data_IF_381869082762
#
_entry.id   IF_381869082762
#
_cell.length_a   1.000
_cell.length_b   1.000
_cell.length_c   1.000
_cell.angle_alpha   90.00
_cell.angle_beta   90.00
_cell.angle_gamma   90.00
#
_symmetry.space_group_name_H-M   'P 1'
#
loop_
_entity.id
_entity.type
_entity.pdbx_description
1 polymer ?
#
# COMPACT_ATOMS: atom_id res chain seq x y z
N UNK A 1 6.61 2.46 -14.08
CA UNK A 1 7.98 3.49 -14.39
C UNK A 1 9.08 2.80 -14.80
N UNK A 2 9.80 3.22 -15.48
CA UNK A 2 10.50 3.33 -16.75
C UNK A 2 12.36 2.94 -15.70
N UNK A 3 12.37 1.06 -15.54
CA UNK A 3 13.38 0.99 -14.43
C UNK A 3 14.62 1.03 -15.46
N UNK A 4 14.78 0.46 -16.65
CA UNK A 4 16.15 0.17 -17.58
C UNK A 4 15.93 1.08 -18.81
N UNK A 5 16.81 1.55 -19.37
CA UNK A 5 16.93 1.80 -20.96
C UNK A 5 18.48 1.43 -21.35
N UNK A 6 18.52 0.24 -22.20
CA UNK A 6 19.52 0.24 -23.11
C UNK A 6 19.77 1.14 -24.42
N UNK A 7 21.09 1.01 -24.43
CA UNK A 7 21.29 1.98 -25.86
C UNK A 7 22.40 1.50 -26.67
N UNK A 8 22.42 1.08 -27.96
CA UNK A 8 23.45 0.92 -28.43
C UNK A 8 24.22 1.78 -29.13
N UNK A 9 24.98 2.10 -29.10
CA UNK A 9 26.14 2.92 -29.63
C UNK A 9 25.84 3.04 -31.47
N UNK A 10 25.25 3.93 -32.04
CA UNK A 10 25.54 4.21 -33.57
C UNK A 10 27.13 4.55 -33.95
N UNK A 11 27.90 4.98 -33.42
CA UNK A 11 29.44 5.35 -33.90
C UNK A 11 30.37 3.67 -33.44
N UNK A 12 30.86 3.45 -34.60
CA UNK A 12 32.00 2.05 -34.19
C UNK A 12 32.93 2.72 -33.05
N UNK A 13 32.72 2.55 -31.98
CA UNK A 13 34.10 2.60 -30.96
C UNK A 13 34.06 1.84 -29.93
N UNK A 14 34.49 1.41 -28.71
CA UNK A 14 35.11 0.18 -27.84
C UNK A 14 33.71 0.30 -26.86
N UNK A 15 32.58 1.00 -26.76
CA UNK A 15 31.21 0.88 -25.81
C UNK A 15 30.37 0.60 -27.12
N UNK A 16 30.04 -0.34 -27.19
CA UNK A 16 28.75 -1.18 -28.15
C UNK A 16 27.79 -0.55 -27.50
N UNK A 17 27.53 -0.87 -26.02
CA UNK A 17 26.45 -0.87 -25.28
C UNK A 17 26.30 -0.06 -23.96
N UNK A 18 25.13 0.64 -23.54
CA UNK A 18 25.11 1.72 -22.34
C UNK A 18 23.80 1.15 -21.80
N UNK A 19 23.51 0.82 -20.48
CA UNK A 19 22.59 0.70 -20.00
C UNK A 19 22.38 1.56 -18.74
N UNK A 20 21.29 2.75 -19.03
CA UNK A 20 20.70 3.67 -17.94
C UNK A 20 19.72 3.12 -16.23
N UNK A 21 19.75 2.98 -15.73
CA UNK A 21 18.90 2.65 -14.53
C UNK A 21 18.82 3.98 -13.66
N UNK A 22 17.63 4.57 -13.31
CA UNK A 22 17.36 5.56 -12.71
C UNK A 22 15.87 6.23 -13.19
N UNK A 23 15.59 7.48 -12.49
CA UNK A 23 14.21 8.04 -12.13
C UNK A 23 14.02 9.08 -13.64
N UNK A 24 14.97 9.41 -14.27
CA UNK A 24 15.16 10.34 -15.17
C UNK A 24 15.90 10.08 -16.23
N UNK A 25 15.95 8.67 -16.91
CA UNK A 25 16.87 8.08 -17.90
C UNK A 25 16.35 9.69 -19.11
N UNK A 26 15.76 10.31 -19.42
CA UNK A 26 14.93 11.30 -20.13
C UNK A 26 16.09 12.52 -20.25
N UNK A 27 16.24 12.94 -18.76
CA UNK A 27 17.01 13.93 -18.76
C UNK A 27 18.61 13.89 -18.37
N UNK A 28 18.95 12.76 -18.25
CA UNK A 28 20.08 12.18 -18.06
C UNK A 28 20.91 11.93 -19.33
N UNK A 29 20.48 11.67 -20.26
CA UNK A 29 20.89 11.29 -21.57
C UNK A 29 21.46 12.48 -22.32
N UNK A 30 22.21 13.22 -22.27
CA UNK A 30 23.40 14.08 -22.84
C UNK A 30 22.69 14.30 -24.64
N UNK A 31 22.29 15.39 -25.10
CA UNK A 31 22.12 15.42 -26.28
C UNK A 31 23.12 15.10 -27.55
N UNK A 32 24.61 14.65 -26.92
CA UNK A 32 25.81 14.09 -28.12
C UNK A 32 25.58 12.75 -27.61
N UNK A 33 24.83 11.97 -26.61
CA UNK A 33 24.39 10.78 -26.08
C UNK A 33 23.13 10.16 -27.50
N UNK A 34 21.91 11.25 -27.60
CA UNK A 34 20.92 10.72 -27.59
C UNK A 34 21.44 10.78 -29.52
N UNK A 35 21.99 11.06 -29.85
CA UNK A 35 22.61 11.73 -31.18
C UNK A 35 23.53 10.54 -31.77
N UNK A 36 23.70 10.07 -31.00
CA UNK A 36 25.04 8.90 -31.42
C UNK A 36 24.32 7.34 -30.85
N UNK A 37 23.18 7.13 -30.79
CA UNK A 37 22.98 5.70 -29.96
C UNK A 37 21.32 5.55 -30.29
N UNK A 38 20.92 4.14 -30.24
CA UNK A 38 19.67 3.72 -30.61
C UNK A 38 19.25 3.26 -29.67
N UNK A 39 18.07 3.03 -29.19
CA UNK A 39 17.12 2.18 -28.41
C UNK A 39 17.25 0.85 -28.40
N UNK A 40 17.95 0.04 -27.47
CA UNK A 40 17.90 -1.35 -27.52
C UNK A 40 16.86 -2.41 -27.42
N UNK A 41 16.53 -2.12 -26.24
CA UNK A 41 15.87 -2.37 -25.40
C UNK A 41 15.37 -1.37 -23.71
N UNK A 42 14.01 -2.03 -23.17
CA UNK A 42 13.01 -0.71 -22.51
C UNK A 42 12.54 -2.38 -21.37
N UNK A 43 12.80 -1.69 -20.47
CA UNK A 43 11.76 -2.39 -19.08
C UNK A 43 11.32 -1.52 -18.01
N UNK A 44 10.12 -1.97 -17.49
CA UNK A 44 9.35 -1.05 -16.94
C UNK A 44 8.36 -1.68 -15.84
N UNK A 45 8.37 -1.13 -14.70
CA UNK A 45 6.93 -2.08 -13.66
C UNK A 45 5.90 -0.96 -13.89
N UNK A 46 4.88 -1.34 -13.80
CA UNK A 46 3.70 -0.86 -13.66
C UNK A 46 2.30 -1.79 -12.91
N UNK A 47 1.06 -1.02 -13.03
CA UNK A 47 -0.05 -1.67 -12.68
C UNK A 47 -0.72 -2.20 -13.67
N UNK A 48 -1.60 -3.13 -13.54
CA UNK A 48 -2.50 -3.25 -14.60
C UNK A 48 -4.33 -3.74 -13.90
N UNK A 49 -4.33 -3.66 -13.05
CA UNK A 49 -5.68 -3.48 -12.03
C UNK A 49 -5.60 -4.96 -11.50
N UNK A 50 -4.88 -5.74 -11.64
CA UNK A 50 -4.54 -7.00 -11.30
C UNK A 50 -3.52 -7.39 -9.93
N UNK A 51 -2.85 -5.70 -10.11
CA UNK A 51 -1.59 -5.31 -9.16
C UNK A 51 -0.15 -5.35 -10.02
N UNK A 52 0.88 -5.85 -9.83
CA UNK A 52 2.66 -5.01 -10.42
C UNK A 52 3.08 -5.87 -11.57
N UNK A 53 2.76 -5.54 -12.19
CA UNK A 53 3.11 -6.21 -13.87
C UNK A 53 4.78 -5.64 -13.85
N UNK A 54 5.53 -6.41 -14.70
CA UNK A 54 6.79 -5.89 -15.57
C UNK A 54 6.49 -6.16 -16.75
N UNK A 55 7.18 -5.54 -17.89
CA UNK A 55 7.14 -5.40 -19.24
C UNK A 55 8.72 -5.40 -20.00
N UNK A 56 9.31 -5.96 -20.63
CA UNK A 56 10.76 -5.48 -21.24
C UNK A 56 10.41 -5.91 -22.61
N UNK A 57 10.79 -4.54 -23.41
CA UNK A 57 10.73 -5.21 -24.74
C UNK A 57 12.48 -4.74 -25.33
N UNK A 58 12.77 -5.51 -26.87
CA UNK A 58 13.69 -5.14 -27.28
C UNK A 58 13.44 -4.52 -28.79
N UNK A 59 14.55 -3.62 -29.30
CA UNK A 59 14.08 -3.30 -30.34
C UNK A 59 14.04 -4.56 -31.95
N UNK A 60 14.44 -5.61 -31.23
CA UNK A 60 14.43 -6.61 -32.34
C UNK A 60 13.05 -7.15 -32.07
N UNK A 61 11.35 -6.63 -31.26
CA UNK A 61 11.11 -7.41 -31.01
C UNK A 61 10.68 -8.45 -30.07
N UNK A 62 11.89 -8.60 -29.54
CA UNK A 62 11.28 -9.84 -27.94
C UNK A 62 10.46 -8.92 -27.15
N UNK A 63 9.38 -9.23 -26.63
CA UNK A 63 9.27 -9.05 -25.51
C UNK A 63 8.73 -9.99 -24.62
N UNK A 64 9.67 -9.56 -22.96
CA UNK A 64 9.40 -10.44 -21.99
C UNK A 64 8.92 -9.77 -20.74
N UNK A 65 8.61 -10.61 -19.89
CA UNK A 65 8.13 -10.12 -18.36
C UNK A 65 9.03 -10.70 -17.62
N UNK A 66 9.35 -10.46 -16.17
CA UNK A 66 9.68 -11.69 -15.12
C UNK A 66 8.70 -11.93 -13.96
N UNK A 67 8.23 -13.15 -14.29
CA UNK A 67 7.30 -13.56 -13.56
C UNK A 67 7.90 -15.25 -13.02
N UNK A 68 7.11 -15.90 -12.22
CA UNK A 68 6.96 -17.49 -11.91
C UNK A 68 5.42 -17.92 -11.81
N UNK A 69 5.04 -18.41 -13.28
CA UNK A 69 3.93 -18.61 -13.55
C UNK A 69 3.78 -20.15 -13.87
N UNK A 70 2.30 -20.63 -13.82
CA UNK A 70 1.82 -21.74 -14.87
C UNK A 70 1.81 -21.19 -16.48
N UNK A 71 1.69 -22.44 -17.43
CA UNK A 71 2.06 -22.45 -18.72
C UNK A 71 0.66 -22.03 -18.87
N UNK A 72 -0.33 -21.86 -18.64
CA UNK A 72 -2.06 -21.56 -19.10
C UNK A 72 -1.54 -19.85 -18.73
N UNK A 73 -0.86 -19.06 -17.59
CA UNK A 73 -0.27 -17.77 -17.51
C UNK A 73 -0.17 -17.68 -18.50
N UNK A 74 1.17 -18.02 -19.30
CA UNK A 74 2.00 -17.44 -20.01
C UNK A 74 1.51 -17.56 -21.52
N UNK A 75 0.49 -18.16 -21.71
CA UNK A 75 -0.53 -18.23 -22.84
C UNK A 75 -1.31 -17.48 -22.76
N UNK A 76 -1.93 -16.96 -21.57
CA UNK A 76 -3.04 -15.56 -21.70
C UNK A 76 -2.33 -14.40 -21.32
N UNK A 77 -1.02 -14.03 -20.84
CA UNK A 77 0.11 -13.23 -21.14
C UNK A 77 0.38 -13.00 -22.87
N UNK A 78 0.83 -14.04 -23.25
CA UNK A 78 0.86 -14.18 -24.95
C UNK A 78 -0.03 -13.25 -25.77
N UNK A 79 -1.43 -13.55 -25.30
CA UNK A 79 -2.16 -13.32 -26.13
C UNK A 79 -3.08 -11.77 -25.87
N UNK A 80 -2.90 -10.97 -24.84
CA UNK A 80 -2.83 -9.77 -24.00
C UNK A 80 -1.98 -9.06 -24.84
N UNK A 81 -0.84 -9.56 -24.88
CA UNK A 81 0.21 -8.58 -24.92
C UNK A 81 0.17 -8.83 -26.93
N UNK A 82 -0.16 -9.94 -27.53
CA UNK A 82 -0.56 -9.19 -28.80
C UNK A 82 -1.76 -8.50 -29.25
N UNK A 83 -3.07 -8.55 -28.58
CA UNK A 83 -3.67 -7.52 -28.50
C UNK A 83 -2.91 -6.33 -28.72
N UNK A 84 -2.46 -5.97 -27.77
CA UNK A 84 -1.53 -4.53 -27.81
C UNK A 84 -0.75 -3.81 -28.64
N UNK A 85 0.34 -5.01 -29.04
CA UNK A 85 0.90 -4.93 -30.38
C UNK A 85 0.43 -4.53 -31.33
N UNK A 86 -1.02 -5.13 -31.91
CA UNK A 86 -1.85 -4.60 -32.97
C UNK A 86 -2.45 -4.17 -32.92
N UNK A 87 -2.80 -3.02 -31.71
CA UNK A 87 -3.66 -2.08 -31.49
C UNK A 87 -3.10 -0.71 -32.56
N UNK A 88 -3.52 -0.52 -33.38
CA UNK A 88 -3.31 0.62 -34.48
C UNK A 88 -3.91 1.91 -34.03
N UNK A 89 -4.50 1.83 -32.72
CA UNK A 89 -4.84 3.05 -32.08
C UNK A 89 -4.04 3.54 -31.12
N UNK A 90 -2.88 2.41 -30.77
CA UNK A 90 -1.91 3.11 -29.43
C UNK A 90 -1.40 3.74 -29.94
N UNK A 91 -1.24 4.85 -29.74
CA UNK A 91 -0.35 6.28 -30.13
C UNK A 91 1.15 6.22 -29.39
N UNK A 92 2.12 5.77 -29.76
CA UNK A 92 2.98 5.85 -29.54
C UNK A 92 3.87 6.79 -28.90
N UNK A 93 3.74 8.06 -29.42
CA UNK A 93 4.14 9.28 -29.45
C UNK A 93 3.47 10.02 -28.04
N UNK A 94 2.61 9.40 -27.60
CA UNK A 94 1.70 9.82 -25.97
C UNK A 94 2.07 8.58 -24.93
N UNK A 95 3.17 8.06 -25.08
CA UNK A 95 3.70 7.38 -24.07
C UNK A 95 4.30 7.54 -22.79
N UNK A 96 4.78 9.25 -23.12
CA UNK A 96 5.81 9.74 -22.41
C UNK A 96 5.01 11.45 -21.71
N UNK A 97 3.36 10.88 -22.74
CA UNK A 97 2.67 12.45 -22.17
C UNK A 97 2.11 11.81 -20.56
N UNK A 98 2.05 12.77 -19.54
CA UNK A 98 1.34 12.41 -18.10
C UNK A 98 2.27 11.90 -17.24
N UNK A 99 3.49 11.77 -18.21
CA UNK A 99 4.63 11.02 -16.78
C UNK A 99 5.23 11.82 -15.87
N UNK A 100 5.00 11.69 -14.87
CA UNK A 100 5.49 12.89 -13.73
C UNK A 100 6.80 12.88 -13.09
N UNK A 101 7.05 13.89 -13.06
CA UNK A 101 8.50 14.31 -13.22
C UNK A 101 8.93 14.83 -11.78
N UNK A 102 9.62 14.20 -11.37
CA UNK A 102 10.43 14.70 -9.52
C UNK A 102 10.53 15.59 -9.57
N UNK A 103 10.58 16.52 -8.70
CA UNK A 103 11.31 17.98 -8.51
C UNK A 103 12.29 17.65 -7.05
N UNK A 104 13.01 18.26 -7.16
CA UNK A 104 14.38 18.50 -6.08
C UNK A 104 13.93 19.71 -5.52
N UNK A 105 13.00 19.42 -4.02
CA UNK A 105 12.50 20.39 -3.13
C UNK A 105 13.70 20.73 -2.52
N UNK A 106 13.48 21.96 -1.64
CA UNK A 106 13.97 22.53 -0.81
C UNK A 106 14.04 22.59 0.71
N UNK A 107 12.31 22.54 0.72
CA UNK A 107 11.62 22.81 2.04
C UNK A 107 10.31 21.54 1.73
N UNK A 108 9.98 21.70 2.87
CA UNK A 108 9.06 20.72 3.41
C UNK A 108 7.67 21.19 2.94
N UNK A 109 6.66 20.86 1.42
CA UNK A 109 5.91 21.00 1.63
C UNK A 109 4.68 21.59 2.18
N UNK A 110 3.91 22.51 2.17
CA UNK A 110 3.02 23.00 3.06
C UNK A 110 1.76 21.67 3.55
N UNK A 111 1.45 21.01 2.54
CA UNK A 111 0.27 20.00 2.50
C UNK A 111 0.33 19.26 3.23
N UNK A 112 -0.51 18.48 3.55
CA UNK A 112 -0.43 17.70 4.80
C UNK A 112 -0.06 16.33 4.90
N UNK A 113 0.81 15.66 5.54
CA UNK A 113 1.04 14.57 5.09
C UNK A 113 0.36 13.26 5.98
N UNK A 114 -0.46 12.47 4.72
CA UNK A 114 -0.88 11.64 6.01
C UNK A 114 -0.57 10.06 6.02
N UNK A 115 0.10 9.71 4.96
CA UNK A 115 0.81 8.24 4.85
C UNK A 115 2.29 8.54 4.54
N UNK A 116 2.90 7.49 5.10
CA UNK A 116 4.07 6.81 5.02
C UNK A 116 4.26 5.53 5.08
N UNK A 117 4.90 4.72 3.84
CA UNK A 117 5.52 3.88 3.69
C UNK A 117 6.50 3.42 3.54
N UNK A 118 6.96 2.52 3.76
CA UNK A 118 8.29 1.48 4.06
C UNK A 118 9.02 2.08 2.20
N UNK A 119 10.79 2.14 2.24
CA UNK A 119 11.15 2.15 1.21
C UNK A 119 10.99 1.23 0.46
N UNK A 120 11.31 1.34 -1.33
CA UNK A 120 10.07 0.07 -1.92
C UNK A 120 11.29 -0.69 -2.47
N UNK A 121 12.63 -0.81 -2.51
CA UNK A 121 13.62 -1.34 -1.80
C UNK A 121 12.98 -2.56 -1.32
N UNK A 122 12.37 -2.35 -0.23
CA UNK A 122 12.10 -3.45 0.57
C UNK A 122 11.15 -4.71 0.30
N UNK A 123 10.53 -4.06 -0.56
CA UNK A 123 9.34 -5.07 -1.97
C UNK A 123 9.84 -5.99 -2.23
N UNK A 124 11.28 -5.69 -2.60
CA UNK A 124 11.82 -6.97 -3.20
C UNK A 124 12.70 -7.84 -2.34
N UNK A 125 12.18 -8.34 -1.36
CA UNK A 125 12.51 -8.55 0.08
C UNK A 125 11.11 -9.75 0.55
N UNK A 126 11.77 -10.72 0.81
CA UNK A 126 10.91 -11.90 1.20
C UNK A 126 11.00 -11.88 2.77
N UNK A 127 9.83 -10.81 3.34
CA UNK A 127 9.59 -10.86 4.85
C UNK A 127 10.41 -11.81 5.94
N UNK A 128 10.27 -12.80 5.51
CA UNK A 128 11.09 -13.74 6.54
C UNK A 128 12.63 -13.83 6.62
N UNK A 129 13.03 -12.75 5.73
CA UNK A 129 14.41 -12.89 6.16
C UNK A 129 15.17 -11.40 6.55
N UNK A 130 14.13 -10.18 6.96
CA UNK A 130 14.32 -8.66 7.50
C UNK A 130 14.20 -8.54 8.60
N UNK A 131 14.75 -8.31 9.72
CA UNK A 131 14.33 -8.04 10.90
C UNK A 131 14.92 -7.00 11.12
N UNK A 132 14.64 -6.04 12.43
CA UNK A 132 15.12 -5.05 13.14
C UNK A 132 15.36 -5.91 14.41
N UNK A 133 16.62 -5.27 14.66
CA UNK A 133 17.58 -6.04 16.02
C UNK A 133 17.91 -4.52 16.88
N UNK A 134 17.18 -5.17 17.86
CA UNK A 134 17.27 -3.98 19.46
C UNK A 134 17.35 -4.78 20.41
N UNK A 135 18.96 -4.02 21.57
CA UNK A 135 19.37 -4.73 22.89
C UNK A 135 18.79 -6.31 22.83
N UNK A 136 19.44 -7.49 21.90
CA UNK A 136 19.25 -9.18 21.59
C UNK A 136 17.95 -8.85 21.15
N UNK A 137 16.94 -8.62 21.30
CA UNK A 137 15.43 -8.64 20.50
C UNK A 137 15.96 -8.63 19.02
N UNK A 138 15.60 -9.71 18.71
CA UNK A 138 14.95 -9.63 16.89
C UNK A 138 13.48 -9.47 16.70
N UNK A 139 13.42 -8.69 15.85
CA UNK A 139 11.57 -8.44 15.72
C UNK A 139 11.53 -8.80 13.69
N UNK A 140 10.53 -9.34 13.04
CA UNK A 140 10.63 -9.45 12.04
C UNK A 140 10.13 -8.21 11.12
N UNK A 141 10.68 -7.74 10.40
CA UNK A 141 10.11 -6.40 9.64
C UNK A 141 8.34 -6.14 9.48
N UNK A 142 7.71 -7.34 9.24
CA UNK A 142 6.21 -7.38 9.02
C UNK A 142 5.74 -7.40 10.65
N UNK A 143 6.18 -7.44 11.62
CA UNK A 143 6.17 -7.30 12.67
C UNK A 143 5.91 -5.80 13.56
N UNK A 144 6.44 -4.95 12.35
CA UNK A 144 6.83 -3.54 12.66
C UNK A 144 5.99 -2.40 12.11
N UNK A 145 5.71 -1.53 12.17
CA UNK A 145 4.92 -0.71 11.91
C UNK A 145 6.01 0.43 11.09
N UNK A 146 5.57 1.43 10.27
CA UNK A 146 5.80 3.20 10.42
C UNK A 146 4.84 3.58 10.00
N UNK A 147 4.78 4.99 10.99
CA UNK A 147 3.75 5.71 11.10
C UNK A 147 4.23 6.86 11.37
N UNK A 148 3.59 8.36 10.45
CA UNK A 148 3.83 9.43 11.19
C UNK A 148 3.35 9.96 12.33
N UNK A 149 4.09 11.02 13.04
CA UNK A 149 2.98 11.14 14.27
C UNK A 149 2.14 12.11 13.93
N UNK A 150 1.02 11.53 14.62
CA UNK A 150 -0.20 12.50 14.43
C UNK A 150 -0.05 14.09 14.26
N UNK A 151 0.67 14.61 15.33
CA UNK A 151 0.97 15.98 15.39
C UNK A 151 2.30 16.18 15.13
N UNK A 152 2.31 16.52 14.04
CA UNK A 152 4.10 17.21 13.29
C UNK A 152 4.49 18.94 14.20
N UNK A 153 5.61 18.78 14.51
CA UNK A 153 6.25 19.14 15.55
C UNK A 153 6.52 20.84 14.75
N UNK A 154 6.81 20.95 13.84
CA UNK A 154 7.69 22.19 13.10
C UNK A 154 6.91 21.48 11.82
N UNK A 155 7.19 22.70 11.20
CA UNK A 155 7.08 22.97 9.31
C UNK A 155 7.55 22.59 8.52
N UNK A 156 8.98 22.77 9.18
CA UNK A 156 10.48 22.36 8.81
C UNK A 156 11.16 20.78 8.36
N UNK A 157 10.41 19.74 9.46
CA UNK A 157 10.75 18.53 9.52
C UNK A 157 9.24 18.09 10.11
N UNK A 158 9.74 16.79 9.32
CA UNK A 158 8.87 15.61 9.28
C UNK A 158 9.16 14.42 10.20
N UNK A 159 8.29 14.50 11.38
CA UNK A 159 8.22 13.00 12.39
C UNK A 159 7.54 12.08 12.09
N UNK A 160 8.56 10.82 11.84
CA UNK A 160 7.73 9.49 11.70
C UNK A 160 8.69 8.65 12.99
N UNK A 161 7.67 7.41 13.16
CA UNK A 161 8.31 6.49 13.86
C UNK A 161 8.34 4.40 13.43
N UNK A 162 9.23 4.29 13.86
CA UNK A 162 9.26 2.50 13.33
C UNK A 162 9.19 2.00 15.23
N UNK A 163 8.15 0.96 14.65
CA UNK A 163 7.35 0.44 16.41
C UNK A 163 6.42 -0.27 16.29
N UNK A 164 6.48 -1.07 17.33
CA UNK A 164 5.15 -1.48 17.35
C UNK A 164 5.02 -1.58 19.05
N UNK A 165 4.10 -2.12 19.60
CA UNK A 165 3.57 -2.10 21.22
C UNK A 165 5.11 -2.21 22.49
N UNK A 166 6.14 -3.08 22.18
CA UNK A 166 7.12 -3.55 22.77
C UNK A 166 8.37 -2.67 22.60
N UNK A 167 8.29 -1.88 21.04
CA UNK A 167 9.20 -0.86 20.71
C UNK A 167 9.24 0.16 19.48
N UNK A 168 9.50 1.24 19.73
CA UNK A 168 9.18 2.47 19.33
C UNK A 168 10.65 3.33 18.86
N UNK A 169 11.02 3.53 17.76
CA UNK A 169 12.01 4.60 17.99
C UNK A 169 11.77 5.60 16.48
N UNK A 170 11.84 7.11 17.02
CA UNK A 170 11.32 8.42 16.28
C UNK A 170 12.45 9.01 15.33
N UNK A 171 11.92 8.93 14.22
CA UNK A 171 12.89 9.84 13.20
C UNK A 171 12.38 10.95 12.87
N UNK A 172 13.57 12.03 12.35
CA UNK A 172 13.25 13.44 12.16
C UNK A 172 13.50 13.32 10.54
N UNK A 173 13.18 13.47 9.07
CA UNK A 173 13.58 14.13 8.23
C UNK A 173 13.28 15.40 8.13
N UNK A 174 14.23 16.00 7.42
CA UNK A 174 14.91 17.62 7.10
C UNK A 174 15.47 17.81 5.80
N UNK A 175 14.74 18.61 5.24
CA UNK A 175 15.52 19.40 3.69
C UNK A 175 16.43 21.00 4.11
N UNK A 176 17.27 20.40 3.16
CA UNK A 176 18.74 21.77 3.74
C UNK A 176 19.32 21.61 2.35
N UNK A 177 19.32 22.64 1.71
CA UNK A 177 20.25 22.43 0.44
C UNK A 177 20.19 21.91 -0.55
N UNK A 178 19.27 21.19 -1.10
CA UNK A 178 18.85 20.41 -1.87
C UNK A 178 19.36 19.39 -1.83
N UNK A 179 19.47 18.90 -0.40
CA UNK A 179 19.70 17.45 0.17
C UNK A 179 18.35 16.84 1.36
N UNK A 180 18.13 15.99 1.57
CA UNK A 180 17.54 15.58 2.95
C UNK A 180 18.27 15.34 3.91
N UNK A 181 17.90 15.10 5.26
CA UNK A 181 18.87 14.47 6.75
C UNK A 181 17.63 13.55 7.25
N UNK A 182 17.96 12.22 7.41
CA UNK A 182 17.22 11.29 8.29
C UNK A 182 18.25 11.24 9.77
N UNK A 183 17.65 11.65 10.83
CA UNK A 183 18.40 11.44 12.18
C UNK A 183 17.54 10.63 12.94
N UNK A 184 17.54 9.75 13.89
CA UNK A 184 17.26 9.18 15.17
C UNK A 184 17.06 10.38 16.08
N UNK A 185 15.59 10.46 16.63
CA UNK A 185 15.79 11.74 17.65
C UNK A 185 15.91 10.96 18.74
N UNK A 186 15.60 9.33 19.28
CA UNK A 186 15.73 8.77 20.09
C UNK A 186 17.46 8.31 20.00
N UNK A 187 17.87 8.06 21.43
CA UNK A 187 19.34 7.57 21.55
C UNK A 187 19.41 5.48 20.92
N UNK A 188 18.23 5.55 20.83
CA UNK A 188 18.07 4.03 20.17
C UNK A 188 19.23 3.78 18.95
N UNK A 189 19.81 2.49 18.96
CA UNK A 189 20.49 2.08 18.00
C UNK A 189 19.65 0.88 17.63
N UNK A 190 18.10 0.81 17.15
CA UNK A 190 18.07 -0.15 16.13
C UNK A 190 18.70 -0.14 14.74
N UNK A 191 18.95 -1.42 14.60
CA UNK A 191 19.55 -1.78 13.34
C UNK A 191 18.64 -2.96 12.35
N UNK A 192 18.61 -2.59 10.79
CA UNK A 192 17.62 -3.73 10.07
C UNK A 192 19.25 -4.30 9.70
N UNK A 193 18.76 -5.54 10.12
CA UNK A 193 19.59 -6.88 9.54
C UNK A 193 18.74 -7.41 8.09
N UNK A 194 19.69 -7.84 7.20
CA UNK A 194 19.27 -8.72 6.40
C UNK A 194 20.53 -9.63 5.95
N UNK A 195 20.47 -11.19 6.66
CA UNK A 195 21.05 -12.09 6.38
C UNK A 195 22.18 -12.08 7.82
N UNK A 196 23.17 -11.59 6.66
CA UNK A 196 24.83 -11.25 7.61
C UNK A 196 24.70 -10.23 7.45
N UNK A 197 24.36 -8.68 6.79
CA UNK A 197 24.53 -7.35 6.81
C UNK A 197 23.79 -6.43 7.56
N UNK A 198 24.46 -5.50 8.33
CA UNK A 198 23.02 -5.22 9.55
C UNK A 198 23.80 -3.50 9.49
N UNK A 199 22.92 -2.75 9.26
CA UNK A 199 23.27 -1.40 9.59
C UNK A 199 22.04 -0.68 10.09
N UNK A 200 22.87 0.73 10.74
CA UNK A 200 21.50 1.54 11.35
C UNK A 200 20.56 1.61 10.84
N UNK A 201 19.07 1.79 11.65
CA UNK A 201 18.40 2.04 11.09
C UNK A 201 17.75 3.70 10.40
N UNK A 202 18.31 4.34 11.02
CA UNK A 202 19.04 5.90 10.51
C UNK A 202 19.97 6.09 9.22
N UNK A 203 20.93 5.06 9.38
CA UNK A 203 21.56 5.16 7.81
C UNK A 203 20.77 4.34 6.44
N UNK A 204 19.92 3.21 7.12
CA UNK A 204 19.30 2.63 6.25
C UNK A 204 18.12 3.84 5.74
N UNK A 205 17.69 4.58 6.22
CA UNK A 205 16.81 5.46 5.77
C UNK A 205 17.25 6.50 5.34
N UNK A 206 18.57 6.75 5.65
CA UNK A 206 19.62 7.84 4.62
C UNK A 206 19.83 7.48 3.62
N UNK A 207 19.83 6.22 3.12
CA UNK A 207 20.47 5.79 1.97
C UNK A 207 19.01 5.56 0.78
N UNK A 208 17.80 4.89 1.79
CA UNK A 208 16.59 4.96 1.24
C UNK A 208 15.46 5.20 1.85
N UNK A 209 15.06 6.45 1.57
CA UNK A 209 14.36 7.44 2.55
C UNK A 209 12.90 7.05 2.09
N UNK A 210 12.15 6.43 3.10
CA UNK A 210 10.81 6.21 3.08
C UNK A 210 10.17 7.19 1.92
N UNK A 211 8.72 6.89 1.95
CA UNK A 211 7.73 7.59 1.29
C UNK A 211 6.55 8.38 1.69
N UNK A 212 6.58 9.59 2.05
CA UNK A 212 5.77 9.98 2.35
C UNK A 212 4.39 10.80 1.66
N UNK A 213 2.90 10.62 1.66
CA UNK A 213 1.74 11.00 0.96
C UNK A 213 1.48 11.82 1.72
N UNK A 214 1.05 12.77 0.70
CA UNK A 214 0.12 13.60 0.93
C UNK A 214 -1.43 13.65 0.48
N UNK A 215 -1.94 14.83 1.01
CA UNK A 215 -3.60 14.07 0.79
C UNK A 215 -4.19 15.04 -0.32
N UNK A 216 -2.60 15.84 -1.51
CA UNK A 216 -2.89 15.97 -2.86
C UNK A 216 -2.48 14.77 -3.82
N UNK A 217 -2.22 13.70 -3.23
CA UNK A 217 -1.77 12.79 -3.67
C UNK A 217 -0.18 13.26 -4.26
N UNK A 218 0.25 13.82 -3.92
CA UNK A 218 1.67 14.34 -4.01
C UNK A 218 2.63 13.20 -3.31
N UNK A 219 3.62 12.67 -3.15
CA UNK A 219 4.77 11.95 -2.65
C UNK A 219 5.68 12.64 -3.15
N UNK A 220 6.33 12.54 -1.47
CA UNK A 220 7.93 12.79 -1.12
C UNK A 220 9.17 11.60 -0.50
N UNK A 221 10.38 11.46 -1.35
CA UNK A 221 10.81 10.78 -1.06
C UNK A 221 12.68 11.33 -0.57
N UNK A 222 12.93 11.37 0.02
CA UNK A 222 14.02 12.15 0.56
C UNK A 222 13.98 14.09 0.41
N UNK A 223 14.34 14.08 -0.58
CA UNK A 223 13.95 15.49 -1.21
C UNK A 223 13.33 15.45 -2.95
N UNK A 224 13.24 14.25 -3.20
CA UNK A 224 12.34 14.20 -4.20
C UNK A 224 10.83 14.41 -4.50
N UNK A 225 10.40 15.20 -5.23
CA UNK A 225 8.79 15.44 -4.47
C UNK A 225 7.87 15.40 -5.61
N UNK A 226 7.11 14.94 -5.86
CA UNK A 226 6.09 14.37 -6.84
C UNK A 226 4.63 14.61 -7.30
N UNK A 227 4.62 15.51 -7.68
CA UNK A 227 3.26 16.19 -7.67
C UNK A 227 1.78 15.33 -8.56
N UNK A 228 0.71 15.28 -8.88
CA UNK A 228 0.28 14.38 -8.93
C UNK A 228 -0.99 15.88 -9.22
N UNK A 229 -0.59 16.62 -10.18
CA UNK A 229 -1.48 17.91 -10.31
C UNK A 229 -2.95 17.91 -11.32
N UNK A 230 -4.12 18.35 -10.71
CA UNK A 230 -5.37 18.28 -11.10
C UNK A 230 -6.28 17.07 -11.71
N UNK A 231 -5.92 15.66 -11.79
CA UNK A 231 -6.37 14.60 -11.69
C UNK A 231 -8.37 14.47 -10.88
N UNK A 232 -8.19 15.06 -10.27
CA UNK A 232 -9.20 14.97 -9.33
C UNK A 232 -10.21 15.98 -9.14
N UNK A 233 -9.47 17.12 -9.05
CA UNK A 233 -10.40 18.62 -8.39
C UNK A 233 -12.27 18.35 -8.86
N UNK A 234 -12.64 17.54 -10.04
CA UNK A 234 -13.81 17.25 -9.93
C UNK A 234 -14.78 16.38 -10.29
N UNK A 235 -13.63 15.23 -9.53
CA UNK A 235 -14.53 13.85 -8.82
C UNK A 235 -14.99 13.85 -7.32
N UNK A 236 -15.89 13.23 -6.95
CA UNK A 236 -16.77 13.34 -5.87
C UNK A 236 -16.49 11.56 -5.43
N UNK A 237 -16.08 11.68 -4.50
CA UNK A 237 -16.62 9.76 -4.01
C UNK A 237 -18.21 9.11 -4.06
N UNK A 238 -18.33 8.53 -4.49
CA UNK A 238 -19.39 7.90 -5.34
C UNK A 238 -20.54 7.58 -3.95
N UNK A 239 -21.37 8.10 -3.98
CA UNK A 239 -22.55 8.10 -3.17
C UNK A 239 -23.22 7.23 -3.03
N UNK A 240 -23.17 6.25 -3.47
CA UNK A 240 -23.16 4.32 -3.52
C UNK A 240 -22.52 3.61 -3.04
N UNK A 241 -21.05 4.10 -2.60
CA UNK A 241 -20.29 3.72 -1.83
C UNK A 241 -20.36 3.87 -0.38
N UNK A 242 -20.71 4.87 0.07
CA UNK A 242 -21.38 5.66 1.41
C UNK A 242 -22.61 4.67 1.71
N UNK A 243 -22.07 3.90 3.47
CA UNK A 243 -22.85 3.47 4.33
C UNK A 243 -22.98 3.97 5.78
N UNK A 244 -24.21 3.70 6.04
CA UNK A 244 -24.47 4.97 7.05
C UNK A 244 -25.05 4.09 7.80
N UNK A 245 -24.78 3.94 9.86
CA UNK A 245 -25.11 3.25 9.93
C UNK A 245 -25.24 3.84 11.87
N UNK A 246 -26.30 3.67 12.45
CA UNK A 246 -26.63 4.25 13.49
C UNK A 246 -25.91 4.09 14.76
N UNK A 247 -24.50 4.15 14.70
CA UNK A 247 -23.55 3.92 16.21
C UNK A 247 -24.26 4.09 17.51
N UNK A 248 -25.21 4.91 17.57
CA UNK A 248 -25.87 5.55 18.77
C UNK A 248 -27.17 4.48 19.03
N UNK A 249 -27.86 4.26 18.22
CA UNK A 249 -28.64 3.26 18.82
C UNK A 249 -27.98 1.69 18.67
N UNK A 250 -27.21 1.45 17.92
CA UNK A 250 -26.37 0.53 18.15
C UNK A 250 -26.01 0.24 19.72
N UNK A 251 -26.16 1.34 20.21
CA UNK A 251 -24.82 1.50 21.46
C UNK A 251 -23.59 1.08 21.88
N UNK A 252 -22.85 1.54 20.21
CA UNK A 252 -21.55 1.78 19.82
C UNK A 252 -20.90 3.18 20.27
N UNK A 253 -19.35 3.05 21.66
CA UNK A 253 -19.20 3.94 21.57
C UNK A 253 -17.81 4.54 20.54
N UNK A 254 -18.55 4.95 19.69
CA UNK A 254 -17.46 5.77 18.92
C UNK A 254 -15.79 6.13 18.61
N UNK A 255 -15.28 6.19 20.14
CA UNK A 255 -14.34 6.20 21.03
C UNK A 255 -13.43 5.09 20.50
N UNK A 256 -14.34 4.12 21.03
CA UNK A 256 -13.71 3.09 21.52
C UNK A 256 -13.76 1.65 20.16
N UNK A 257 -12.44 1.93 19.43
CA UNK A 257 -12.32 0.91 18.45
C UNK A 257 -11.97 -0.63 18.67
N UNK A 258 -11.40 -1.22 19.20
CA UNK A 258 -11.14 -2.30 19.57
C UNK A 258 -11.87 -2.95 20.58
N UNK A 259 -12.49 -4.45 19.90
CA UNK A 259 -13.11 -5.38 20.69
C UNK A 259 -12.19 -6.16 21.89
N UNK A 260 -10.80 -6.25 21.20
CA UNK A 260 -9.82 -6.69 22.38
C UNK A 260 -10.67 -8.04 22.32
N UNK A 261 -9.50 -9.15 23.31
CA UNK A 261 -9.48 -10.07 23.70
C UNK A 261 -11.15 -10.80 24.31
N UNK A 262 -11.45 -9.51 25.03
CA UNK A 262 -12.47 -9.76 26.34
C UNK A 262 -14.22 -9.16 25.15
N UNK A 263 -13.93 -8.50 24.23
CA UNK A 263 -15.17 -8.60 23.10
C UNK A 263 -16.14 -7.37 23.77
N UNK A 264 -15.62 -6.17 24.14
CA UNK A 264 -15.92 -4.92 24.24
C UNK A 264 -17.03 -4.84 23.11
N UNK A 265 -18.77 -4.99 23.99
CA UNK A 265 -20.06 -4.93 23.05
C UNK A 265 -20.45 -3.53 22.81
N UNK A 266 -19.99 -2.89 23.23
CA UNK A 266 -20.25 -1.26 22.56
C UNK A 266 -18.55 -0.93 21.93
N UNK A 267 -17.95 -1.78 21.39
CA UNK A 267 -16.91 -1.49 20.51
C UNK A 267 -17.43 -1.66 19.02
N UNK A 268 -16.33 -0.58 18.20
CA UNK A 268 -17.12 -0.22 16.91
C UNK A 268 -16.38 -1.87 16.05
N UNK A 269 -15.27 -2.66 16.40
CA UNK A 269 -14.70 -4.14 15.56
C UNK A 269 -15.96 -4.75 16.07
N UNK A 270 -16.33 -5.23 17.00
CA UNK A 270 -17.44 -5.63 17.99
C UNK A 270 -18.88 -5.59 17.04
N UNK A 271 -19.51 -4.44 17.02
CA UNK A 271 -20.83 -4.39 16.02
C UNK A 271 -20.19 -4.20 14.62
N UNK A 272 -18.84 -4.22 13.93
CA UNK A 272 -19.14 -4.70 12.73
C UNK A 272 -19.20 -5.86 12.71
N UNK A 273 -17.85 -6.92 13.51
CA UNK A 273 -18.21 -8.36 13.15
C UNK A 273 -19.52 -8.95 13.72
N UNK A 274 -20.24 -8.23 14.62
CA UNK A 274 -21.75 -9.12 14.91
C UNK A 274 -22.59 -8.57 13.59
N UNK A 275 -22.79 -7.32 12.78
CA UNK A 275 -23.35 -7.00 11.82
C UNK A 275 -22.84 -8.27 10.67
N UNK A 276 -21.60 -8.46 10.60
CA UNK A 276 -21.17 -9.49 9.44
C UNK A 276 -21.84 -10.68 9.09
N UNK A 277 -22.04 -11.02 10.74
CA UNK A 277 -22.28 -12.57 10.88
C UNK A 277 -23.60 -12.50 11.07
N UNK A 278 -24.81 -11.40 11.04
CA UNK A 278 -25.99 -11.76 11.54
C UNK A 278 -26.39 -11.28 9.77
N UNK A 279 -25.83 -11.02 8.92
CA UNK A 279 -26.25 -11.04 7.17
C UNK A 279 -25.89 -12.05 6.93
N UNK A 280 -25.13 -13.80 7.35
CA UNK A 280 -25.56 -14.93 6.67
C UNK A 280 -25.20 -14.82 5.30
N UNK A 281 -24.18 -13.91 4.92
CA UNK A 281 -23.53 -14.31 3.77
C UNK A 281 -21.86 -14.33 3.64
N UNK A 282 -21.29 -14.75 5.43
CA UNK A 282 -19.94 -14.71 5.09
C UNK A 282 -19.76 -16.34 5.38
N UNK A 283 -18.80 -16.92 5.01
CA UNK A 283 -17.95 -18.28 5.49
C UNK A 283 -17.09 -18.11 6.64
N UNK A 284 -16.56 -16.82 6.72
CA UNK A 284 -15.64 -16.39 7.66
C UNK A 284 -16.03 -15.34 8.01
N UNK A 285 -15.51 -14.98 9.38
CA UNK A 285 -15.11 -13.94 9.67
C UNK A 285 -14.09 -13.90 10.92
N UNK A 286 -12.70 -13.30 10.86
CA UNK A 286 -11.52 -13.02 11.52
C UNK A 286 -11.35 -11.65 11.80
N UNK A 287 -10.85 -11.77 13.15
CA UNK A 287 -10.52 -10.72 14.18
C UNK A 287 -8.78 -10.75 14.05
N UNK A 288 -8.10 -10.08 13.05
CA UNK A 288 -7.13 -9.82 12.89
C UNK A 288 -6.31 -8.69 13.85
N UNK A 289 -7.29 -7.84 14.61
CA UNK A 289 -6.47 -7.04 14.89
C UNK A 289 -5.37 -6.92 16.07
N UNK A 290 -3.80 -6.73 15.63
CA UNK A 290 -2.57 -6.55 15.98
C UNK A 290 -2.10 -6.27 15.02
N UNK A 291 -0.63 -6.05 15.71
CA UNK A 291 0.81 -5.11 15.03
C UNK A 291 1.02 -6.25 13.59
N UNK A 292 0.97 -5.64 12.40
CA UNK A 292 1.30 -6.05 10.97
C UNK A 292 0.43 -6.87 10.43
N UNK A 293 -1.27 -6.85 11.08
CA UNK A 293 -2.23 -7.19 10.28
C UNK A 293 -3.02 -6.97 8.90
N UNK A 294 -3.47 -7.89 8.08
CA UNK A 294 -3.79 -8.04 7.05
C UNK A 294 -4.61 -6.09 7.00
N UNK A 295 -6.03 -6.26 7.36
CA UNK A 295 -7.07 -5.35 8.49
C UNK A 295 -7.39 -5.24 9.62
N UNK A 296 -8.08 -4.91 10.26
CA UNK A 296 -8.53 -5.33 11.48
C UNK A 296 -9.67 -6.40 11.62
N UNK A 297 -10.73 -6.64 10.80
CA UNK A 297 -11.46 -7.57 10.55
C UNK A 297 -11.24 -8.20 8.79
N UNK A 298 -11.47 -9.04 8.51
CA UNK A 298 -11.47 -10.25 7.29
C UNK A 298 -12.47 -10.92 7.01
N UNK A 299 -13.44 -10.67 6.60
CA UNK A 299 -14.86 -11.35 5.69
C UNK A 299 -14.51 -11.57 4.40
N UNK A 300 -14.88 -13.44 4.53
CA UNK A 300 -14.81 -14.07 3.35
C UNK A 300 -16.17 -14.84 2.81
N UNK A 301 -16.31 -14.49 2.18
CA UNK A 301 -18.40 -14.70 1.39
C UNK A 301 -17.55 -15.44 -0.14
N UNK A 302 -18.46 -16.58 -0.06
CA UNK A 302 -18.29 -17.30 -1.46
C UNK A 302 -19.20 -17.29 -2.21
N UNK A 303 -19.24 -16.76 -3.43
CA UNK A 303 -19.72 -17.11 -4.33
C UNK A 303 -19.32 -18.48 -5.82
N UNK A 304 -20.26 -18.95 -6.61
CA UNK A 304 -20.71 -19.98 -7.61
C UNK A 304 -19.39 -19.92 -8.66
N UNK A 305 -17.98 -18.74 -8.26
CA UNK A 305 -17.22 -19.48 -9.18
C UNK A 305 -16.04 -18.53 -8.73
N UNK A 306 -16.18 -17.59 -7.11
CA UNK A 306 -15.54 -16.65 -7.01
C UNK A 306 -15.36 -16.21 -5.46
N UNK A 307 -14.19 -16.46 -5.20
CA UNK A 307 -13.78 -16.44 -3.11
C UNK A 307 -13.56 -14.47 -3.36
N UNK A 308 -14.65 -13.95 -2.40
CA UNK A 308 -14.19 -12.60 -1.71
C UNK A 308 -14.15 -12.19 -0.54
N UNK A 309 -13.14 -11.56 -0.92
CA UNK A 309 -12.54 -11.25 0.67
C UNK A 309 -12.97 -9.85 0.92
N UNK A 310 -13.18 -9.32 2.15
CA UNK A 310 -13.86 -7.70 2.25
C UNK A 310 -12.65 -7.27 3.34
N UNK A 311 -11.63 -6.54 3.50
CA UNK A 311 -11.28 -5.68 4.50
C UNK A 311 -11.55 -4.61 4.82
N UNK A 312 -12.13 -4.96 6.16
CA UNK A 312 -12.19 -3.70 7.26
C UNK A 312 -11.34 -2.94 7.81
N UNK A 313 -11.43 -1.68 7.88
CA UNK A 313 -9.96 -1.01 8.17
C UNK A 313 -10.83 0.17 9.49
N UNK A 314 -11.29 -0.31 10.70
CA UNK A 314 -11.84 0.53 11.63
C UNK A 314 -11.33 1.31 12.39
N UNK A 315 -11.44 2.54 12.63
CA UNK A 315 -11.30 3.86 13.25
C UNK A 315 -11.97 4.15 14.60
N UNK A 316 -11.88 4.85 15.32
CA UNK A 316 -12.03 4.99 16.58
C UNK A 316 -12.02 6.73 15.67
N UNK A 317 -13.54 7.44 16.69
CA UNK A 317 -13.41 8.95 15.98
C UNK A 317 -12.55 9.95 16.95
N UNK A 318 -11.72 10.80 16.10
CA UNK A 318 -10.87 11.97 17.05
C UNK A 318 -11.91 13.05 17.65
N UNK A 319 -13.41 12.72 17.37
CA UNK A 319 -14.06 13.82 17.98
C UNK A 319 -15.23 13.31 19.08
N UNK A 320 -15.97 13.80 19.60
CA UNK A 320 -16.93 12.95 20.48
C UNK A 320 -18.46 12.91 20.11
N UNK A 321 -18.72 13.64 18.82
CA UNK A 321 -19.80 13.57 18.26
C UNK A 321 -19.33 13.21 16.41
N UNK A 322 -20.22 12.57 15.93
CA UNK A 322 -19.91 12.54 14.65
C UNK A 322 -19.88 13.85 13.52
N UNK A 323 -18.63 14.19 12.82
CA UNK A 323 -18.89 15.23 12.17
C UNK A 323 -17.55 15.29 10.94
N UNK A 324 -16.83 16.30 10.38
CA UNK A 324 -16.37 17.00 9.41
C UNK A 324 -14.82 16.79 9.42
N UNK A 325 -14.73 16.42 10.12
CA UNK A 325 -13.04 16.16 10.20
C UNK A 325 -12.14 15.51 9.64
N UNK A 326 -11.36 16.12 9.25
CA UNK A 326 -10.40 15.33 8.12
C UNK A 326 -9.91 14.58 8.45
N UNK A 327 -9.04 14.55 9.95
CA UNK A 327 -7.65 13.83 10.62
C UNK A 327 -8.48 12.26 10.97
N UNK A 328 -10.27 12.23 10.82
CA UNK A 328 -10.80 11.25 11.03
C UNK A 328 -10.91 10.31 9.93
N UNK A 329 -9.95 10.57 8.45
CA UNK A 329 -9.97 9.93 7.56
C UNK A 329 -8.25 9.52 6.93
N UNK A 330 -7.29 10.10 7.60
CA UNK A 330 -6.48 10.18 7.36
C UNK A 330 -5.87 8.73 7.61
N UNK A 331 -5.72 7.95 9.18
CA UNK A 331 -5.39 6.56 9.47
C UNK A 331 -5.87 5.33 8.30
N UNK A 332 -7.49 5.96 8.30
CA UNK A 332 -7.78 5.02 7.60
C UNK A 332 -7.49 4.42 6.34
N UNK A 333 -7.67 5.78 5.68
CA UNK A 333 -7.45 5.54 4.14
C UNK A 333 -6.38 4.91 4.14
N UNK A 334 -5.08 5.35 5.08
CA UNK A 334 -3.93 5.18 4.86
C UNK A 334 -3.39 3.45 4.90
N UNK A 335 -4.35 2.83 5.70
CA UNK A 335 -4.29 1.37 5.85
C UNK A 335 -5.00 0.56 5.05
N UNK A 336 -6.29 1.45 4.22
CA UNK A 336 -6.70 0.82 3.01
C UNK A 336 -5.99 1.20 1.68
N UNK A 337 -5.30 2.21 1.74
CA UNK A 337 -3.93 2.01 0.56
C UNK A 337 -2.67 0.79 1.02
N UNK A 338 -2.37 0.88 2.17
CA UNK A 338 -1.72 -0.33 2.36
C UNK A 338 -1.61 -1.72 1.91
N UNK A 339 -2.97 -2.14 2.18
CA UNK A 339 -3.67 -3.68 2.30
C UNK A 339 -3.76 -3.89 0.91
N UNK A 340 -3.73 -3.36 -0.22
CA UNK A 340 -3.64 -3.46 -1.63
C UNK A 340 -2.79 -4.18 -1.80
N UNK A 341 -1.73 -4.33 -1.74
CA UNK A 341 -0.78 -5.21 -1.75
C UNK A 341 -1.20 -7.18 -0.77
N UNK A 342 -1.63 -7.05 -0.93
CA UNK A 342 -2.47 -8.66 -0.70
C UNK A 342 -3.29 -9.06 -1.46
N UNK A 343 -3.75 -7.98 -2.39
CA UNK A 343 -4.28 -8.36 -3.78
C UNK A 343 -3.05 -8.97 -5.02
N UNK A 344 -2.04 -8.88 -4.71
CA UNK A 344 -1.07 -9.26 -5.13
C UNK A 344 -1.33 -11.29 -5.53
N UNK A 345 -1.41 -12.00 -4.49
CA UNK A 345 -1.75 -13.15 -4.23
C UNK A 345 -2.20 -13.36 -2.99
N UNK A 346 -3.53 -13.97 -3.26
CA UNK A 346 -5.17 -13.75 -2.26
C UNK A 346 -4.21 -14.79 -1.61
N UNK A 347 -3.90 -16.04 -1.73
CA UNK A 347 -3.39 -17.35 -0.81
C UNK A 347 -2.34 -16.94 0.14
N UNK A 348 -1.57 -15.72 -0.19
CA UNK A 348 -0.37 -15.48 1.21
C UNK A 348 -1.73 -14.57 2.38
N UNK A 349 -2.99 -13.83 1.56
CA UNK A 349 -3.86 -13.78 2.65
C UNK A 349 -4.18 -15.29 4.00
N UNK A 350 -4.58 -16.13 3.04
CA UNK A 350 -5.22 -17.43 3.58
C UNK A 350 -3.64 -17.84 4.21
N UNK A 351 -2.50 -17.66 4.09
CA UNK A 351 -1.25 -18.35 4.58
C UNK A 351 -1.13 -17.41 6.38
N UNK A 352 -1.50 -15.93 5.66
CA UNK A 352 -1.24 -15.21 7.09
C UNK A 352 -1.91 -15.35 7.97
N UNK A 353 -3.43 -15.63 7.68
CA UNK A 353 -4.73 -15.90 8.35
C UNK A 353 -4.22 -17.11 9.16
N UNK A 354 -4.09 -18.33 8.34
CA UNK A 354 -3.69 -19.64 9.45
C UNK A 354 -2.25 -19.26 10.66
N UNK A 355 -1.20 -18.50 9.49
CA UNK A 355 0.01 -18.19 10.68
C UNK A 355 -0.10 -17.48 11.96
N UNK A 356 -1.35 -16.65 11.68
CA UNK A 356 -1.41 -15.53 13.19
C UNK A 356 -2.57 -16.36 13.71
N UNK A 357 -3.62 -17.14 13.49
CA UNK A 357 -4.24 -18.39 14.19
C UNK A 357 -3.34 -19.06 14.87
N UNK A 358 -2.40 -19.93 14.34
CA UNK A 358 -1.56 -20.72 15.19
C UNK A 358 -0.65 -20.19 15.81
N UNK A 359 -0.34 -18.94 15.89
CA UNK A 359 0.79 -18.12 17.07
C UNK A 359 -0.43 -17.70 18.09
N UNK A 360 -1.63 -17.16 17.74
CA UNK A 360 -2.59 -16.65 19.13
C UNK A 360 -3.07 -18.10 20.23
N UNK A 361 -3.45 -19.21 19.47
CA UNK A 361 -3.70 -20.07 20.01
C UNK A 361 -2.65 -21.31 20.70
N UNK A 362 -1.03 -20.92 19.96
CA UNK A 362 0.33 -21.66 20.77
C UNK A 362 0.32 -20.17 21.91
N UNK A 363 0.09 -19.34 22.28
CA UNK A 363 -0.06 -18.22 23.48
C UNK A 363 -1.11 -18.93 24.33
N UNK A 364 -2.06 -19.73 24.24
CA UNK A 364 -2.80 -19.84 24.90
C UNK A 364 -4.36 -19.00 24.92
N UNK A 365 -4.08 -18.07 23.99
CA UNK A 365 -5.51 -16.92 24.01
C UNK A 365 -6.60 -17.69 23.26
N UNK A 366 -7.90 -16.81 22.90
CA UNK A 366 -8.84 -16.93 22.07
C UNK A 366 -8.53 -16.68 20.70
N UNK A 367 -9.14 -17.79 19.94
CA UNK A 367 -9.06 -17.97 18.12
C UNK A 367 -9.76 -16.35 17.81
N UNK A 368 -9.17 -16.28 16.34
CA UNK A 368 -9.36 -15.16 15.81
C UNK A 368 -10.36 -15.55 14.79
N UNK A 369 -11.19 -16.42 14.97
CA UNK A 369 -12.09 -17.11 13.57
C UNK A 369 -13.45 -16.25 15.01
N UNK A 370 -14.18 -15.43 14.55
CA UNK A 370 -15.52 -14.99 14.78
C UNK A 370 -16.61 -15.60 14.53
N UNK A 371 -16.25 -16.13 13.03
CA UNK A 371 -17.18 -16.89 12.45
C UNK A 371 -15.89 -18.12 11.64
N UNK A 372 -16.55 -19.44 10.90
CA UNK A 372 -15.41 -20.35 10.75
C UNK A 372 -14.42 -20.71 11.28
N UNK A 373 -13.71 -21.51 10.64
CA UNK A 373 -12.21 -22.07 11.81
C UNK A 373 -10.77 -22.61 10.56
N UNK A 374 -10.20 -23.10 10.65
CA UNK A 374 -8.75 -23.52 10.14
C UNK A 374 -9.49 -24.53 9.00
N UNK A 375 -10.14 -25.54 9.11
CA UNK A 375 -10.74 -25.99 8.55
C UNK A 375 -11.62 -25.72 7.13
N UNK A 376 -12.40 -24.72 7.36
CA UNK A 376 -13.36 -23.80 6.74
C UNK A 376 -11.93 -22.79 5.68
N UNK A 377 -10.77 -22.68 6.11
CA UNK A 377 -9.89 -21.62 5.83
C UNK A 377 -9.33 -22.52 4.85
N UNK A 378 -9.07 -23.84 5.17
CA UNK A 378 -8.35 -24.88 4.11
C UNK A 378 -8.70 -25.56 3.05
N UNK A 379 -10.32 -25.20 3.29
CA UNK A 379 -11.36 -25.10 2.19
C UNK A 379 -10.93 -24.12 0.66
N UNK A 380 -11.40 -22.88 1.82
CA UNK A 380 -10.82 -21.99 1.19
C UNK A 380 -9.96 -22.00 -0.04
N UNK A 381 -8.47 -22.38 1.11
CA UNK A 381 -7.41 -22.56 0.32
C UNK A 381 -7.40 -23.47 -1.17
N UNK A 382 -8.07 -24.41 -0.90
CA UNK A 382 -8.13 -25.28 -1.84
C UNK A 382 -8.92 -24.94 -3.06
N UNK A 383 -10.04 -24.04 -2.86
CA UNK A 383 -11.10 -23.44 -4.08
C UNK A 383 -10.35 -22.64 -4.93
N UNK A 384 -9.69 -21.43 -3.94
CA UNK A 384 -8.74 -20.64 -4.87
C UNK A 384 -7.49 -21.34 -5.73
N UNK A 385 -7.68 -22.87 -5.91
CA UNK A 385 -6.83 -22.92 -7.28
C UNK A 385 -7.51 -23.01 -8.36
N UNK A 386 -8.13 -22.63 -7.74
CA UNK A 386 -9.42 -23.22 -9.18
C UNK A 386 -10.39 -21.71 -9.60
N UNK A 387 -11.11 -21.03 -8.31
CA UNK A 387 -11.57 -19.61 -8.56
C UNK A 387 -10.93 -18.65 -8.99
N UNK A 388 -11.93 -17.76 -9.27
CA UNK A 388 -11.06 -16.17 -9.14
C UNK A 388 -11.50 -15.60 -7.47
N UNK A 389 -10.69 -14.55 -7.54
CA UNK A 389 -10.87 -13.90 -5.85
C UNK A 389 -10.63 -12.74 -6.20
N UNK A 390 -11.55 -11.87 -5.66
CA UNK A 390 -11.64 -10.59 -5.55
C UNK A 390 -11.65 -9.69 -3.99
N UNK A 391 -11.05 -8.57 -4.50
CA UNK A 391 -10.80 -8.15 -3.04
C UNK A 391 -11.20 -6.68 -2.84
N UNK A 392 -12.54 -6.20 -1.82
CA UNK A 392 -13.26 -5.57 -1.66
C UNK A 392 -13.02 -4.59 -0.72
N UNK A 393 -12.35 -3.25 -0.36
CA UNK A 393 -11.86 -2.78 0.92
C UNK A 393 -13.33 -1.94 1.86
N UNK A 394 -13.15 -2.00 2.55
CA UNK A 394 -14.21 -1.34 3.47
C UNK A 394 -13.53 -0.22 4.77
N UNK A 395 -13.02 0.93 4.52
CA UNK A 395 -13.22 1.82 5.65
C UNK A 395 -14.10 2.08 6.77
N UNK A 396 -14.01 1.84 7.75
CA UNK A 396 -15.18 2.07 8.87
C UNK A 396 -15.03 3.58 9.53
N UNK A 397 -15.26 4.37 10.05
CA UNK A 397 -15.12 5.54 10.90
C UNK A 397 -16.30 6.32 11.00
N UNK A 398 -17.39 5.61 12.11
CA UNK A 398 -18.14 6.43 12.85
C UNK A 398 -17.88 8.09 12.49
N UNK A 399 -16.72 8.59 13.25
CA UNK A 399 -16.59 10.13 13.45
C UNK A 399 -17.19 10.49 12.24
N UNK A 400 -17.13 10.23 11.07
CA UNK A 400 -17.82 11.10 9.92
C UNK A 400 -18.77 10.99 9.65
N UNK A 401 -19.57 12.37 9.77
CA UNK A 401 -20.87 12.18 9.45
C UNK A 401 -21.43 12.34 7.66
N UNK A 402 -22.16 11.08 7.15
CA UNK A 402 -21.81 11.25 5.87
C UNK A 402 -22.64 12.50 5.35
N UNK A 403 -23.76 13.56 5.90
CA UNK A 403 -24.17 14.20 5.60
C UNK A 403 -23.23 15.62 5.61
N UNK A 404 -22.25 15.49 6.13
CA UNK A 404 -21.71 16.98 6.53
C UNK A 404 -19.93 16.45 5.74
N UNK A 405 -19.43 15.90 4.62
CA UNK A 405 -18.66 15.49 3.76
C UNK A 405 -18.03 16.74 2.99
N UNK A 406 -16.95 17.29 3.60
CA UNK A 406 -16.47 18.61 3.12
C UNK A 406 -15.52 18.44 1.90
N UNK A 407 -15.15 19.46 0.90
CA UNK A 407 -14.36 19.16 -0.01
C UNK A 407 -13.40 18.49 0.00
N UNK A 408 -12.56 18.68 1.46
CA UNK A 408 -11.33 18.19 2.02
C UNK A 408 -11.20 16.63 2.11
N UNK A 409 -12.20 16.14 2.69
CA UNK A 409 -12.77 14.62 2.92
C UNK A 409 -13.17 13.94 1.67
N UNK A 410 -13.88 14.67 0.79
CA UNK A 410 -14.08 14.12 -0.53
C UNK A 410 -12.85 14.09 -1.57
N UNK A 411 -12.04 15.03 -1.45
CA UNK A 411 -10.43 14.85 -1.88
C UNK A 411 -9.57 13.65 -1.02
N UNK A 412 -9.50 13.34 0.24
CA UNK A 412 -8.98 12.28 0.41
C UNK A 412 -9.58 11.16 -0.36
N UNK A 413 -10.92 10.66 0.25
CA UNK A 413 -11.65 9.34 -0.76
C UNK A 413 -11.59 9.15 -1.94
N UNK A 414 -11.78 10.51 -2.71
CA UNK A 414 -11.63 9.93 -3.74
C UNK A 414 -9.83 9.50 -4.44
N UNK A 415 -9.36 10.13 -3.92
CA UNK A 415 -7.75 9.96 -4.11
C UNK A 415 -7.58 8.69 -3.85
N UNK A 416 -7.68 8.08 -2.74
CA UNK A 416 -7.37 6.63 -2.13
C UNK A 416 -8.45 6.11 -3.01
N UNK A 417 -9.74 5.73 -3.53
CA UNK A 417 -10.34 5.14 -4.20
C UNK A 417 -9.97 4.90 -5.84
N UNK A 418 -9.21 6.11 -5.91
CA UNK A 418 -8.78 6.40 -7.11
C UNK A 418 -7.49 5.68 -7.13
N UNK A 419 -6.50 5.46 -6.46
CA UNK A 419 -5.43 5.23 -5.97
C UNK A 419 -5.97 3.51 -6.02
N UNK A 420 -6.71 2.77 -5.35
CA UNK A 420 -7.06 1.70 -5.19
C UNK A 420 -7.34 1.14 -6.12
N UNK A 421 -8.32 1.72 -7.19
CA UNK A 421 -8.95 1.48 -8.71
C UNK A 421 -7.88 1.36 -9.53
N UNK A 422 -7.52 1.83 -9.52
CA UNK A 422 -6.02 1.64 -10.73
C UNK A 422 -5.14 1.36 -11.13
N UNK A 423 -4.63 1.26 -9.28
CA UNK A 423 -3.18 0.41 -9.26
C UNK A 423 -3.79 -1.31 -9.31
N UNK A 424 -4.91 -1.60 -7.89
CA UNK A 424 -5.01 -2.88 -7.77
C UNK A 424 -6.44 -3.05 -8.29
N UNK A 425 -7.26 -2.50 -8.85
CA UNK A 425 -8.98 -2.54 -9.49
C UNK A 425 -9.75 -3.18 -7.92
N UNK A 426 -9.42 -2.58 -6.90
CA UNK A 426 -10.16 -2.52 -5.96
C UNK A 426 -11.35 -1.36 -5.59
N UNK A 427 -12.70 -1.87 -4.85
CA UNK A 427 -13.55 -0.76 -4.50
C UNK A 427 -13.55 -0.66 -3.50
N UNK A 428 -13.50 0.49 -2.79
CA UNK A 428 -13.43 1.10 -1.57
C UNK A 428 -14.87 1.51 -0.66
N UNK A 429 -15.16 0.92 0.37
CA UNK A 429 -16.44 1.52 0.63
C UNK A 429 -16.32 2.26 2.09
N UNK A 430 -17.25 3.70 2.67
CA UNK A 430 -16.97 4.17 3.58
C UNK A 430 -18.98 3.89 4.31
N UNK A 431 -18.01 2.93 5.54
CA UNK A 431 -18.61 3.12 6.58
C UNK A 431 -19.01 3.92 7.91
N UNK A 432 -19.87 4.66 7.77
CA UNK A 432 -19.74 6.59 9.09
C UNK A 432 -21.07 6.55 9.33
N UNK A 433 -21.33 7.29 10.08
CA UNK A 433 -22.30 7.52 10.42
C UNK A 433 -23.58 8.47 10.21
#
# INVERSE_FOLDING_TARGET
>A
MLATVGLNSAINGPIRYKMFAGIDIAQGLSEATKNNSYKSNLFGVGYNGNGKVSIGCSHKGTIWAKWVESIDYWMNWCNEIIDKVLDSTIDSQKILEGVLVPRVIKEIPSEIPYRIDWPLELDFFTDDNLFLERDKIKIPIYEVAIKLLEIQPKKDVLQFYVGNENFKETFELSISDNTFRIKSVSKSKTTIARSQKRTYLADFFQEYPPIIKFIDQSTLEGNLYVTLKDRYKDKSFPPNQIFTYDWEILGVNIKRESQTIEKFPDSIQYNVIKKLIETGDYSIVFDDDDAGEIADIIAIKESENDIIFEFYHCKYSHGDLPGSRVSDLYEVCGQAEKSVIWKQDTRDIVKRMRKREIQRMEKGSVSRFELGDLEKLKEIENKLRVYGSKLEINIVQPGVDHTKITSDMDRILVSTQSYLLETYGIRMNLLCS
#
